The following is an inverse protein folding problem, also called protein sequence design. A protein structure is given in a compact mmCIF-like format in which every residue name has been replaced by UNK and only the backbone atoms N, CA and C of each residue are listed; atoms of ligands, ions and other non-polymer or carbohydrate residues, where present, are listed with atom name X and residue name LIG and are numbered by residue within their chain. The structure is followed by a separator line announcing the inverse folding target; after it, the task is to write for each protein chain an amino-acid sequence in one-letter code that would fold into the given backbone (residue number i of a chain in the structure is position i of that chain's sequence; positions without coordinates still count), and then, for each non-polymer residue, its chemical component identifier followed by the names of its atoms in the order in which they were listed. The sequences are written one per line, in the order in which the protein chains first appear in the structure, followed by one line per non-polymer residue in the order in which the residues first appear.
data_IF_612439601030
#
_entry.id   IF_612439601030
#
_cell.length_a   1.000
_cell.length_b   1.000
_cell.length_c   1.000
_cell.angle_alpha   90.00
_cell.angle_beta   90.00
_cell.angle_gamma   90.00
#
_symmetry.space_group_name_H-M   'P 1'
#
loop_
_entity.id
_entity.type
_entity.pdbx_description
1 polymer ?
#
# COMPACT_ATOMS: atom_id res chain seq x y z
N UNK A 1 13.77 -29.22 10.41
CA UNK A 1 12.77 -28.68 9.81
C UNK A 1 13.70 -27.19 10.17
N UNK A 2 14.60 -26.50 9.16
CA UNK A 2 14.83 -25.62 9.66
C UNK A 2 12.96 -24.21 8.85
N UNK A 3 13.03 -23.10 9.72
CA UNK A 3 11.86 -22.61 9.62
C UNK A 3 12.76 -21.37 8.32
N UNK A 4 12.18 -21.66 7.46
CA UNK A 4 12.11 -21.08 5.98
C UNK A 4 11.95 -19.44 6.22
N UNK A 5 12.60 -18.49 6.89
CA UNK A 5 12.46 -17.17 6.82
C UNK A 5 11.49 -16.64 5.77
N UNK A 6 10.39 -16.52 5.04
CA UNK A 6 9.84 -15.96 4.81
C UNK A 6 10.47 -14.34 4.12
N UNK A 7 11.51 -14.20 4.22
CA UNK A 7 11.84 -12.76 3.59
C UNK A 7 10.71 -12.32 2.82
N UNK A 8 9.44 -11.23 3.66
CA UNK A 8 8.52 -10.62 3.59
C UNK A 8 8.90 -9.90 1.85
N UNK A 9 8.69 -10.09 0.97
CA UNK A 9 8.86 -9.64 -0.27
C UNK A 9 7.88 -8.22 -0.42
N UNK A 10 8.14 -7.23 0.06
CA UNK A 10 7.58 -5.68 0.06
C UNK A 10 7.11 -5.53 -1.65
N UNK A 11 5.62 -4.45 -2.30
CA UNK A 11 6.73 -4.14 -3.43
C UNK A 11 7.22 -3.02 -3.19
N UNK A 12 7.90 -2.98 -4.27
CA UNK A 12 9.00 -1.85 -5.00
C UNK A 12 8.17 -0.17 -4.48
N UNK A 13 8.54 1.05 -4.67
CA UNK A 13 8.08 1.98 -4.69
C UNK A 13 7.51 1.98 -5.90
N UNK A 14 7.71 1.45 -7.18
CA UNK A 14 7.22 1.84 -8.47
C UNK A 14 6.07 0.83 -8.86
N UNK A 15 6.31 -0.39 -8.18
CA UNK A 15 4.90 -1.35 -8.12
C UNK A 15 4.37 -0.88 -7.42
N UNK A 16 4.23 -0.66 -6.30
CA UNK A 16 3.33 0.28 -5.00
C UNK A 16 2.68 1.43 -5.98
N UNK A 17 3.48 2.35 -6.54
CA UNK A 17 2.87 3.51 -7.49
C UNK A 17 1.91 3.11 -8.29
N UNK A 18 2.60 2.44 -9.39
CA UNK A 18 1.69 1.69 -10.40
C UNK A 18 0.06 0.94 -9.96
N UNK A 19 0.13 0.10 -8.81
CA UNK A 19 -0.94 -0.31 -8.41
C UNK A 19 -1.87 0.44 -7.87
N UNK A 20 -1.34 1.46 -6.62
CA UNK A 20 -2.29 2.40 -6.57
C UNK A 20 -2.47 3.31 -7.45
N UNK A 21 -1.98 3.94 -8.57
CA UNK A 21 -2.58 4.68 -9.59
C UNK A 21 -3.92 4.19 -10.22
N UNK A 22 -3.31 2.35 -10.48
CA UNK A 22 -4.35 1.79 -11.31
C UNK A 22 -5.86 1.37 -10.40
N UNK A 23 -5.64 1.02 -8.76
CA UNK A 23 -6.63 1.37 -8.04
C UNK A 23 -7.19 2.51 -7.90
N UNK A 24 -6.84 3.65 -8.25
CA UNK A 24 -7.45 5.18 -7.70
C UNK A 24 -8.16 5.28 -9.12
N UNK A 25 -7.83 4.88 -10.39
CA UNK A 25 -8.00 5.17 -11.17
C UNK A 25 -9.97 4.43 -11.41
N UNK A 26 -9.66 3.60 -10.90
CA UNK A 26 -11.30 2.70 -10.79
C UNK A 26 -12.29 3.71 -10.33
N UNK A 27 -13.60 3.68 -11.30
CA UNK A 27 -14.84 4.30 -11.10
C UNK A 27 -16.03 3.52 -10.86
N UNK A 28 -16.23 3.10 -9.62
CA UNK A 28 -17.21 2.18 -8.71
C UNK A 28 -17.88 2.95 -9.02
N UNK A 29 -19.14 2.31 -9.80
CA UNK A 29 -20.30 2.14 -9.76
C UNK A 29 -21.43 0.78 -9.11
N UNK A 30 -22.34 0.76 -8.50
CA UNK A 30 -22.77 0.53 -7.64
C UNK A 30 -23.48 -1.50 -7.78
N UNK A 31 -23.09 -1.60 -9.22
CA UNK A 31 -23.95 -2.74 -9.98
C UNK A 31 -22.59 -3.26 -10.79
N UNK A 32 -21.47 -2.89 -10.85
CA UNK A 32 -20.69 -2.79 -12.36
C UNK A 32 -20.19 -4.41 -12.14
N UNK A 33 -20.88 -5.26 -13.38
CA UNK A 33 -20.16 -6.35 -13.50
C UNK A 33 -20.66 -7.95 -12.17
N UNK A 34 -21.30 -7.52 -11.21
CA UNK A 34 -21.49 -8.90 -10.64
C UNK A 34 -22.96 -9.08 -10.39
N UNK A 35 -22.94 -10.43 -9.50
CA UNK A 35 -24.21 -11.27 -9.37
C UNK A 35 -24.80 -10.22 -8.05
N UNK A 36 -26.23 -9.84 -8.01
CA UNK A 36 -26.58 -9.13 -7.37
C UNK A 36 -27.01 -10.01 -5.99
N UNK A 37 -27.14 -11.44 -5.45
CA UNK A 37 -26.91 -11.81 -4.38
C UNK A 37 -26.33 -11.26 -4.01
N UNK A 38 -24.31 -11.23 -4.41
CA UNK A 38 -23.31 -10.87 -3.86
C UNK A 38 -23.15 -9.05 -3.27
N UNK A 39 -24.10 -8.45 -4.09
CA UNK A 39 -23.81 -7.04 -3.52
C UNK A 39 -25.15 -7.00 -2.33
N UNK A 40 -26.19 -7.50 -2.40
CA UNK A 40 -27.16 -7.62 -1.20
C UNK A 40 -27.10 -7.84 0.26
N UNK A 41 -25.75 -9.23 0.42
CA UNK A 41 -25.37 -9.16 1.51
C UNK A 41 -24.35 -8.16 2.56
N UNK A 42 -23.79 -7.45 1.12
CA UNK A 42 -22.82 -6.33 1.64
C UNK A 42 -24.12 -5.41 1.54
N UNK A 43 -24.73 -4.80 1.19
CA UNK A 43 -25.69 -4.24 1.01
C UNK A 43 -26.67 -3.98 2.68
N UNK A 44 -27.07 -4.99 2.83
CA UNK A 44 -27.84 -5.63 3.91
C UNK A 44 -26.75 -5.00 5.38
N UNK A 45 -25.61 -5.64 5.37
CA UNK A 45 -24.57 -5.44 6.75
C UNK A 45 -24.19 -3.97 6.53
N UNK A 46 -23.86 -3.32 5.54
CA UNK A 46 -23.75 -1.49 5.55
C UNK A 46 -24.62 -1.11 4.98
N UNK A 47 -25.86 -1.38 5.21
CA UNK A 47 -26.69 -0.54 4.73
C UNK A 47 -26.97 0.58 3.71
N UNK A 48 -26.44 0.40 2.54
CA UNK A 48 -26.42 1.12 1.36
C UNK A 48 -25.80 2.24 1.61
N UNK A 49 -24.64 2.03 2.64
CA UNK A 49 -22.91 2.81 2.63
C UNK A 49 -22.21 3.01 1.46
N UNK A 50 -22.45 4.23 0.25
CA UNK A 50 -22.36 4.06 -0.77
C UNK A 50 -20.09 4.00 -0.85
N UNK A 51 -19.81 4.76 0.12
CA UNK A 51 -18.51 4.96 0.70
C UNK A 51 -17.50 3.09 0.28
N UNK A 52 -18.42 2.73 1.46
CA UNK A 52 -17.90 1.47 1.96
C UNK A 52 -18.34 0.44 0.91
N UNK A 53 -19.33 0.44 0.29
CA UNK A 53 -19.70 -0.60 -1.19
C UNK A 53 -18.96 -0.15 -2.67
N UNK A 54 -17.86 1.08 -2.41
CA UNK A 54 -17.07 1.30 -3.69
C UNK A 54 -15.80 0.75 -3.01
N UNK A 55 -15.35 -0.10 -2.34
CA UNK A 55 -14.24 -0.32 -1.90
C UNK A 55 -14.42 -2.10 -2.33
N UNK A 56 -15.47 -2.46 -2.41
CA UNK A 56 -16.03 -3.89 -2.60
C UNK A 56 -16.05 -3.66 -4.34
N UNK A 57 -16.45 -2.62 -4.85
CA UNK A 57 -16.57 -2.64 -6.39
C UNK A 57 -14.99 -2.47 -7.01
N UNK A 58 -14.38 -1.43 -6.00
CA UNK A 58 -12.73 -1.32 -6.54
C UNK A 58 -11.65 -2.64 -6.50
N UNK A 59 -12.14 -3.39 -5.28
CA UNK A 59 -11.42 -5.27 -5.10
C UNK A 59 -11.78 -5.47 -6.58
N UNK A 60 -12.70 -6.07 -6.66
CA UNK A 60 -13.50 -6.64 -7.89
C UNK A 60 -12.62 -5.94 -9.02
N UNK A 61 -12.95 -4.54 -9.66
CA UNK A 61 -12.27 -3.77 -10.59
C UNK A 61 -10.41 -4.91 -10.68
N UNK A 62 -10.28 -4.47 -9.51
CA UNK A 62 -8.56 -4.56 -9.12
C UNK A 62 -8.43 -6.29 -9.63
N UNK A 63 -9.36 -7.11 -8.76
CA UNK A 63 -9.07 -8.66 -9.56
C UNK A 63 -9.09 -8.92 -11.27
N UNK A 64 -10.25 -8.51 -11.92
CA UNK A 64 -10.65 -8.27 -13.10
C UNK A 64 -9.44 -7.76 -13.70
N UNK A 65 -8.73 -6.74 -13.56
CA UNK A 65 -7.31 -6.35 -14.26
C UNK A 65 -6.16 -6.86 -14.30
N UNK A 66 -6.06 -7.63 -12.75
CA UNK A 66 -5.26 -8.36 -12.26
C UNK A 66 -4.99 -9.52 -12.78
N UNK A 67 -6.00 -10.29 -13.08
CA UNK A 67 -6.69 -11.77 -13.21
C UNK A 67 -5.55 -12.52 -14.84
N UNK A 68 -5.43 -11.50 -15.74
CA UNK A 68 -3.93 -11.74 -16.62
C UNK A 68 -2.86 -11.98 -16.11
N UNK A 69 -2.23 -13.00 -16.67
CA UNK A 69 -0.28 -13.69 -15.74
C UNK A 69 0.39 -12.26 -16.58
N UNK A 70 0.51 -10.86 -17.47
CA UNK A 70 0.86 -9.71 -18.14
C UNK A 70 1.15 -8.96 -17.43
N UNK A 71 -0.07 -9.28 -16.46
CA UNK A 71 -0.55 -7.51 -15.80
C UNK A 71 -0.01 -7.55 -14.24
N UNK A 72 -0.06 -8.60 -13.81
CA UNK A 72 0.69 -9.28 -12.31
C UNK A 72 1.52 -10.11 -12.68
N UNK A 73 2.84 -9.88 -13.00
CA UNK A 73 3.88 -10.48 -12.89
C UNK A 73 4.76 -11.65 -12.15
N UNK A 74 4.64 -10.21 -10.60
CA UNK A 74 4.68 -10.73 -9.92
C UNK A 74 3.50 -11.34 -8.44
N UNK A 75 4.04 -11.91 -7.41
CA UNK A 75 2.93 -12.09 -6.48
C UNK A 75 2.38 -10.51 -5.76
N UNK A 76 3.44 -8.95 -5.84
CA UNK A 76 2.99 -7.87 -5.39
C UNK A 76 2.01 -7.23 -5.55
N UNK A 77 1.47 -7.59 -7.05
CA UNK A 77 -0.01 -6.92 -6.63
C UNK A 77 -1.05 -7.61 -6.13
N UNK A 78 -0.82 -8.85 -5.65
CA UNK A 78 -1.97 -9.61 -4.77
C UNK A 78 -1.86 -9.46 -3.41
N UNK A 79 -0.47 -8.96 -3.29
CA UNK A 79 -0.03 -8.46 -1.76
C UNK A 79 -0.38 -6.77 -1.80
N UNK A 80 -0.44 -5.92 -2.37
CA UNK A 80 -0.76 -4.86 -2.73
C UNK A 80 -2.16 -4.83 -2.41
N UNK A 81 -3.11 -6.10 -2.87
CA UNK A 81 -4.59 -5.25 -2.61
C UNK A 81 -4.83 -5.58 -1.39
N UNK A 82 -4.31 -6.89 -0.76
CA UNK A 82 -4.29 -7.44 0.60
C UNK A 82 -4.32 -6.47 1.61
N UNK A 83 -3.04 -5.55 1.14
CA UNK A 83 -2.80 -4.45 2.22
C UNK A 83 -3.38 -3.57 2.15
N UNK A 84 -3.98 -3.00 0.62
CA UNK A 84 -4.93 -2.09 1.17
C UNK A 84 -6.37 -2.67 1.52
N UNK A 85 -6.84 -3.78 1.33
CA UNK A 85 -7.87 -4.30 2.38
C UNK A 85 -7.99 -4.08 3.48
N UNK A 86 -6.78 -4.54 4.42
CA UNK A 86 -5.84 -4.59 5.45
C UNK A 86 -6.39 -2.82 6.11
N UNK A 87 -5.52 -2.14 5.51
CA UNK A 87 -5.67 -0.62 5.68
C UNK A 87 -6.99 -0.08 5.75
N UNK A 88 -7.43 -0.39 4.77
CA UNK A 88 -9.35 0.07 4.91
C UNK A 88 -9.99 -0.39 6.25
N UNK A 89 -10.12 -1.99 6.50
CA UNK A 89 -10.36 -2.41 7.90
C UNK A 89 -10.14 -2.01 8.58
N UNK A 90 -8.72 -1.21 9.04
CA UNK A 90 -8.13 -0.31 10.34
C UNK A 90 -8.42 0.74 10.42
N UNK A 91 -8.87 1.35 9.71
CA UNK A 91 -8.58 2.94 9.65
C UNK A 91 -9.77 3.88 9.15
N UNK A 92 -10.84 2.71 8.70
CA UNK A 92 -12.60 3.82 8.18
C UNK A 92 -13.02 3.45 9.39
N UNK A 93 -13.90 4.67 10.35
CA UNK A 93 -14.44 4.10 11.37
C UNK A 93 -15.56 2.99 11.33
N UNK A 94 -16.53 2.87 9.88
CA UNK A 94 -17.58 1.83 9.67
C UNK A 94 -16.66 0.60 9.60
N UNK A 95 -15.38 0.34 9.06
CA UNK A 95 -14.95 -1.06 9.29
C UNK A 95 -13.81 -1.38 10.47
N UNK A 96 -14.12 -2.75 10.17
CA UNK A 96 -12.74 -3.12 11.29
C UNK A 96 -12.67 -4.64 11.40
N UNK A 97 -11.70 -5.05 11.45
CA UNK A 97 -10.96 -6.19 11.43
C UNK A 97 -12.24 -7.62 11.58
N UNK A 98 -13.38 -7.23 12.05
CA UNK A 98 -14.07 -8.44 12.09
C UNK A 98 -15.34 -8.65 10.56
N UNK A 99 -15.03 -7.40 9.65
CA UNK A 99 -15.66 -7.18 8.80
C UNK A 99 -15.08 -7.42 7.85
N UNK A 100 -13.18 -7.72 8.07
CA UNK A 100 -12.69 -8.35 6.90
C UNK A 100 -13.06 -9.57 5.94
N UNK A 101 -13.39 -10.50 6.71
CA UNK A 101 -13.90 -11.77 5.91
C UNK A 101 -15.19 -11.14 4.89
N UNK A 102 -16.07 -10.53 4.72
CA UNK A 102 -16.91 -10.18 3.69
C UNK A 102 -16.11 -9.75 2.46
N UNK A 103 -14.33 -9.02 2.50
CA UNK A 103 -13.78 -8.50 1.14
C UNK A 103 -13.12 -10.43 0.25
N UNK A 104 -13.16 -11.00 1.39
CA UNK A 104 -12.67 -12.28 1.01
C UNK A 104 -13.99 -12.87 0.65
N UNK A 105 -15.16 -12.96 0.58
CA UNK A 105 -16.45 -13.89 -0.07
C UNK A 105 -16.99 -13.03 -1.01
N UNK A 106 -16.37 -11.44 -0.85
CA UNK A 106 -16.61 -10.90 -2.06
C UNK A 106 -15.68 -10.81 -3.75
N UNK A 107 -14.97 -11.31 -3.08
CA UNK A 107 -13.41 -11.85 -3.71
C UNK A 107 -13.98 -13.22 -4.44
N UNK A 108 -14.59 -13.86 -3.64
CA UNK A 108 -14.45 -15.65 -3.90
C UNK A 108 -16.00 -15.75 -4.91
N UNK A 109 -17.10 -14.73 -4.54
CA UNK A 109 -18.22 -14.92 -5.11
C UNK A 109 -17.90 -14.57 -6.93
N UNK A 110 -18.62 -15.64 -7.40
CA UNK A 110 -18.01 -16.11 -8.83
C UNK A 110 -18.79 -14.91 -9.84
N UNK A 111 -18.37 -14.55 -10.29
CA UNK A 111 -18.62 -14.21 -12.29
C UNK A 111 -18.20 -15.49 -12.95
N UNK A 112 -19.01 -16.00 -13.53
CA UNK A 112 -18.86 -16.89 -14.46
C UNK A 112 -18.05 -18.02 -14.44
N UNK A 113 -17.61 -18.80 -13.24
CA UNK A 113 -16.71 -19.68 -12.79
C UNK A 113 -15.10 -19.31 -12.76
N UNK A 114 -15.15 -18.30 -12.53
CA UNK A 114 -13.42 -17.37 -12.85
C UNK A 114 -13.00 -17.12 -11.61
N UNK A 115 -12.24 -17.79 -10.96
CA UNK A 115 -11.51 -17.88 -9.33
C UNK A 115 -10.20 -16.63 -9.92
N UNK A 116 -10.42 -15.52 -9.13
CA UNK A 116 -8.77 -14.57 -9.32
C UNK A 116 -7.95 -15.46 -9.07
N UNK A 117 -7.20 -14.96 -9.78
CA UNK A 117 -5.58 -14.80 -8.78
C UNK A 117 -5.37 -14.75 -7.77
N UNK A 118 -5.62 -13.60 -7.25
CA UNK A 118 -4.98 -12.93 -5.89
C UNK A 118 -6.33 -13.38 -4.92
N UNK A 119 -6.84 -13.81 -5.16
CA UNK A 119 -8.65 -14.65 -4.15
C UNK A 119 -8.24 -14.99 -3.13
N UNK A 120 -7.03 -16.35 -3.30
CA UNK A 120 -6.17 -17.17 -2.44
C UNK A 120 -5.24 -16.00 -1.51
N UNK A 121 -4.69 -14.83 -1.70
CA UNK A 121 -3.88 -14.25 -0.99
C UNK A 121 -4.65 -12.57 -0.37
N UNK A 122 -6.27 -12.89 -0.04
CA UNK A 122 -6.76 -12.05 0.57
C UNK A 122 -7.45 -12.46 2.04
N UNK A 123 -6.82 -12.09 2.88
CA UNK A 123 -6.81 -12.23 4.54
C UNK A 123 -6.51 -11.45 5.64
N UNK A 124 -7.00 -11.52 6.53
CA UNK A 124 -6.52 -10.21 7.18
C UNK A 124 -4.96 -10.63 7.93
N UNK A 125 -4.62 -9.60 7.46
CA UNK A 125 -2.60 -9.49 8.21
C UNK A 125 -3.09 -9.83 9.61
N UNK A 126 -1.76 -10.10 10.61
CA UNK A 126 -1.99 -10.08 11.80
C UNK A 126 -0.96 -8.44 11.97
N UNK A 127 -1.30 -8.15 13.21
CA UNK A 127 -0.62 -6.64 13.47
C UNK A 127 0.95 -6.73 13.55
N UNK A 128 1.60 -7.70 13.60
CA UNK A 128 3.02 -8.40 13.34
C UNK A 128 3.42 -8.08 11.47
N UNK A 129 2.24 -8.35 10.85
CA UNK A 129 2.61 -8.33 9.47
C UNK A 129 2.55 -7.32 9.25
N UNK A 130 1.04 -6.51 9.55
CA UNK A 130 0.72 -5.55 9.06
C UNK A 130 1.58 -4.28 9.18
N UNK A 131 1.88 -4.12 10.15
CA UNK A 131 2.59 -2.63 11.11
C UNK A 131 3.79 -2.45 10.00
N UNK A 132 5.06 -2.76 10.07
CA UNK A 132 5.89 -2.79 9.21
C UNK A 132 5.71 -2.25 8.33
N UNK A 133 4.60 -3.03 7.21
CA UNK A 133 4.64 -2.66 5.86
C UNK A 133 3.10 -1.60 6.04
N UNK A 134 2.15 -1.01 6.88
CA UNK A 134 1.88 0.16 6.96
C UNK A 134 2.55 1.15 7.17
N UNK A 135 3.95 1.25 7.60
CA UNK A 135 5.18 2.07 8.04
C UNK A 135 5.62 2.45 6.74
N UNK A 136 6.27 1.26 5.97
CA UNK A 136 6.44 1.27 4.99
C UNK A 136 6.16 1.72 3.77
N UNK A 137 4.66 1.32 4.09
CA UNK A 137 3.84 2.10 2.89
C UNK A 137 2.93 3.54 2.40
N UNK A 138 3.27 3.97 4.36
CA UNK A 138 2.82 5.28 4.23
C UNK A 138 4.28 6.26 4.16
N UNK A 139 5.53 5.69 4.21
CA UNK A 139 6.34 6.67 3.18
C UNK A 139 6.32 6.39 2.13
N UNK A 140 5.83 5.66 1.49
CA UNK A 140 5.68 5.63 -0.37
C UNK A 140 4.49 6.76 -0.40
N UNK A 141 3.64 6.64 0.17
CA UNK A 141 2.56 7.60 0.34
C UNK A 141 3.00 8.68 0.50
N UNK A 142 3.67 9.26 1.11
CA UNK A 142 4.62 10.58 1.43
C UNK A 142 5.40 11.28 0.26
N UNK A 143 5.81 9.94 -0.28
CA UNK A 143 6.88 10.50 -1.28
C UNK A 143 5.52 10.52 -2.87
N UNK A 144 4.91 9.60 -2.69
CA UNK A 144 3.65 9.90 -4.05
C UNK A 144 3.43 10.84 -4.14
N UNK A 145 3.00 11.90 -2.55
CA UNK A 145 2.63 12.93 -2.88
C UNK A 145 3.76 13.91 -3.16
N UNK A 146 4.25 13.71 -2.94
CA UNK A 146 5.51 14.79 -2.33
C UNK A 146 6.07 14.97 -3.86
N UNK A 147 6.48 14.26 -4.74
CA UNK A 147 6.86 14.24 -6.15
C UNK A 147 6.13 15.26 -6.94
N UNK A 148 5.13 14.95 -7.13
CA UNK A 148 4.51 15.84 -8.19
C UNK A 148 4.56 17.23 -7.61
N UNK A 149 4.95 17.81 -6.66
CA UNK A 149 5.03 19.58 -5.56
C UNK A 149 6.25 19.47 -5.57
N UNK A 150 7.31 18.66 -5.85
CA UNK A 150 9.33 18.98 -5.45
C UNK A 150 9.47 20.60 -5.97
N UNK A 151 8.97 21.28 -7.35
CA UNK A 151 9.48 22.23 -7.39
C UNK A 151 8.15 23.53 -7.38
N UNK A 152 7.12 23.14 -6.52
CA UNK A 152 5.74 24.48 -6.04
C UNK A 152 6.46 24.76 -4.50
N UNK A 153 6.57 25.98 -4.75
CA UNK A 153 7.13 27.14 -3.45
C UNK A 153 6.46 26.68 -2.07
N UNK A 154 5.49 26.66 -2.34
CA UNK A 154 3.90 26.79 -1.69
C UNK A 154 3.83 25.31 -0.61
N UNK A 155 4.05 23.94 -0.80
CA UNK A 155 3.66 22.99 -0.66
C UNK A 155 4.99 22.09 -0.46
N UNK A 156 6.09 22.11 -1.27
CA UNK A 156 6.97 21.70 -1.31
C UNK A 156 7.66 21.14 -0.10
N UNK A 157 7.94 22.05 0.35
CA UNK A 157 8.33 21.59 2.12
C UNK A 157 7.78 21.41 3.07
N UNK A 158 6.74 21.08 3.04
CA UNK A 158 5.32 20.66 3.86
C UNK A 158 5.92 18.78 3.57
N UNK A 159 5.77 18.72 2.40
CA UNK A 159 5.39 17.15 1.67
C UNK A 159 6.89 16.69 2.08
N UNK A 160 8.02 17.43 1.80
CA UNK A 160 9.28 16.68 1.97
C UNK A 160 9.34 16.76 3.23
N UNK A 161 8.78 17.67 4.02
CA UNK A 161 9.42 17.62 5.65
C UNK A 161 8.56 16.45 5.93
N UNK A 162 7.56 15.97 5.31
CA UNK A 162 6.22 14.78 6.17
C UNK A 162 6.99 13.38 6.09
N UNK A 163 7.76 13.28 4.37
CA UNK A 163 8.71 12.38 3.85
C UNK A 163 9.51 12.17 5.10
N UNK A 164 10.77 13.24 5.06
CA UNK A 164 11.47 13.06 6.01
C UNK A 164 11.36 12.57 7.01
N UNK A 165 10.11 13.26 8.15
CA UNK A 165 9.53 12.57 9.51
C UNK A 165 9.51 10.99 9.65
N UNK A 166 8.92 10.66 8.43
CA UNK A 166 7.97 9.54 8.62
C UNK A 166 9.55 8.28 8.15
N UNK A 167 10.41 8.42 7.17
CA UNK A 167 11.89 8.28 6.69
C UNK A 167 12.68 8.55 8.22
N UNK A 168 12.80 9.11 9.21
CA UNK A 168 13.54 9.30 10.15
C UNK A 168 13.03 8.73 11.24
N UNK A 169 12.10 8.10 11.55
CA UNK A 169 11.46 7.10 12.00
C UNK A 169 11.39 5.61 11.94
N UNK A 170 11.38 5.12 10.95
CA UNK A 170 11.66 4.54 10.19
C UNK A 170 13.43 3.97 10.34
N UNK A 171 14.58 4.72 10.40
CA UNK A 171 15.75 4.59 10.08
C UNK A 171 15.71 3.66 11.76
N UNK A 172 15.35 4.28 12.77
CA UNK A 172 16.08 3.71 13.66
C UNK A 172 15.02 2.26 14.45
N UNK A 173 14.40 1.59 13.26
CA UNK A 173 14.05 0.31 13.14
C UNK A 173 14.55 -0.56 12.27
N UNK A 174 15.40 -0.01 11.32
CA UNK A 174 16.07 -0.83 10.25
C UNK A 174 17.42 -2.10 11.36
N UNK A 175 16.97 -3.04 11.26
CA UNK A 175 18.28 -3.72 12.16
C UNK A 175 17.89 -4.37 10.61
N UNK A 176 19.27 -4.59 9.89
CA UNK A 176 19.79 -5.41 8.63
C UNK A 176 19.87 -6.82 9.09
N UNK A 177 20.11 -7.31 9.79
CA UNK A 177 19.78 -8.78 10.60
C UNK A 177 18.47 -9.00 10.72
N UNK A 178 17.67 -8.57 11.10
CA UNK A 178 16.30 -9.11 10.93
C UNK A 178 15.50 -8.40 9.95
N UNK A 179 15.45 -7.37 9.43
CA UNK A 179 14.72 -6.69 8.91
C UNK A 179 15.30 -6.14 7.05
N UNK A 180 16.19 -7.05 6.56
CA UNK A 180 16.89 -6.34 5.63
C UNK A 180 15.97 -6.29 3.99
N UNK A 181 14.84 -6.96 4.16
CA UNK A 181 14.28 -6.32 2.95
C UNK A 181 13.38 -4.87 3.15
N UNK A 182 12.99 -4.78 4.23
CA UNK A 182 12.08 -3.74 4.76
C UNK A 182 13.12 -2.54 4.68
N UNK A 183 14.62 -2.95 4.96
CA UNK A 183 15.70 -1.61 5.24
C UNK A 183 15.72 -1.45 3.38
N UNK A 184 16.13 -2.26 3.03
CA UNK A 184 16.64 -2.48 1.42
C UNK A 184 15.43 -1.55 0.79
N UNK A 185 13.96 -1.55 0.90
CA UNK A 185 12.74 -0.53 0.03
C UNK A 185 13.33 0.61 0.70
N UNK A 186 12.83 0.82 2.04
CA UNK A 186 13.42 2.31 2.96
C UNK A 186 14.57 3.45 1.92
N UNK A 187 15.60 2.35 2.01
CA UNK A 187 16.86 2.75 1.08
C UNK A 187 16.54 3.42 -0.32
N UNK A 188 15.54 2.65 -1.14
CA UNK A 188 15.46 2.79 -2.56
C UNK A 188 14.45 3.85 -2.72
N UNK A 189 13.37 4.03 -2.28
CA UNK A 189 13.03 5.58 -1.71
C UNK A 189 13.15 6.53 -1.77
N UNK A 190 14.32 6.09 -0.28
CA UNK A 190 15.22 7.57 0.32
C UNK A 190 16.01 8.16 -0.84
N UNK A 191 16.75 7.06 -1.74
CA UNK A 191 18.05 7.83 -2.63
C UNK A 191 16.79 8.28 -3.61
N UNK A 192 15.60 7.78 -3.75
CA UNK A 192 14.80 8.54 -5.12
C UNK A 192 14.54 10.15 -4.85
N UNK A 193 13.70 9.96 -3.28
CA UNK A 193 13.80 11.43 -2.69
C UNK A 193 14.95 12.18 -2.98
N UNK A 194 16.07 12.09 -2.39
CA UNK A 194 17.44 12.39 -2.40
C UNK A 194 17.80 13.29 -3.83
N UNK A 195 17.35 12.25 -4.67
CA UNK A 195 17.80 13.07 -5.99
C UNK A 195 16.51 14.34 -6.75
N UNK A 196 15.14 13.80 -5.59
CA UNK A 196 14.63 15.09 -6.25
C UNK A 196 14.36 16.27 -5.10
N UNK A 197 14.59 15.87 -3.99
CA UNK A 197 15.39 16.82 -3.08
C UNK A 197 16.05 18.06 -3.69
N UNK A 198 17.12 18.04 -4.75
CA UNK A 198 17.89 18.96 -5.25
C UNK A 198 16.96 20.61 -6.15
N UNK A 199 15.37 19.51 -6.53
CA UNK A 199 14.91 21.07 -7.24
C UNK A 199 14.44 21.85 -5.80
N UNK A 200 13.79 21.06 -4.79
CA UNK A 200 13.11 21.34 -3.16
C UNK A 200 13.88 22.30 -2.42
N UNK A 201 15.51 22.11 -2.77
CA UNK A 201 16.43 22.80 -1.99
C UNK A 201 16.58 24.02 -2.84
N UNK A 202 16.06 24.29 -3.65
CA UNK A 202 16.04 25.90 -4.46
C UNK A 202 14.90 26.46 -3.75
N UNK A 203 13.96 26.11 -3.49
CA UNK A 203 12.98 26.67 -2.94
C UNK A 203 12.45 26.59 -1.92
N UNK A 204 13.38 25.70 -0.98
CA UNK A 204 12.49 25.74 0.39
C UNK A 204 13.94 26.45 1.32
N UNK A 205 15.00 26.85 1.11
CA UNK A 205 15.82 27.45 2.02
C UNK A 205 16.73 26.42 3.31
N UNK A 206 16.06 26.99 4.19
CA UNK A 206 17.01 26.39 5.50
C UNK A 206 15.16 25.36 6.16
N UNK A 207 14.30 25.61 5.53
CA UNK A 207 12.81 24.91 6.13
C UNK A 207 13.20 23.61 6.50
N UNK A 208 13.81 22.71 5.79
CA UNK A 208 13.84 21.28 5.61
C UNK A 208 14.56 20.67 6.58
N UNK A 209 13.69 19.50 7.03
CA UNK A 209 14.47 18.21 8.30
C UNK A 209 15.41 17.88 7.77
N UNK A 210 16.27 17.47 8.63
CA UNK A 210 17.06 16.86 8.48
C UNK A 210 16.67 14.89 7.94
N UNK A 211 17.40 15.04 6.72
CA UNK A 211 17.40 13.40 6.68
C UNK A 211 18.35 12.37 7.03
N UNK A 212 17.90 11.70 7.75
CA UNK A 212 19.22 10.91 8.26
C UNK A 212 19.60 9.94 7.53
N UNK A 213 21.18 9.19 7.69
CA UNK A 213 21.36 8.27 6.71
C UNK A 213 20.87 6.93 7.60
N UNK A 214 20.74 6.02 6.73
CA UNK A 214 20.13 4.42 7.30
C UNK A 214 21.74 3.55 7.98
N UNK A 215 21.53 3.21 8.86
CA UNK A 215 22.93 2.93 9.54
C UNK A 215 23.60 1.81 8.86
N UNK A 216 24.64 1.84 9.04
CA UNK A 216 25.24 0.78 7.72
C UNK A 216 25.10 -0.52 8.11
N UNK A 217 25.07 -1.42 7.22
CA UNK A 217 24.01 -3.08 7.75
C UNK A 217 25.84 -3.56 8.83
N UNK A 218 26.75 -2.60 8.70
CA UNK A 218 28.39 -3.37 9.30
C UNK A 218 28.87 -2.32 9.82
N UNK A 219 27.87 -1.31 10.35
CA UNK A 219 28.63 -0.67 11.51
C UNK A 219 28.79 -1.46 12.56
N UNK A 220 29.82 -2.17 12.20
CA UNK A 220 30.28 -2.99 13.80
C UNK A 220 31.29 -2.40 14.79
N UNK A 221 29.96 -2.10 15.71
CA UNK A 221 30.35 -1.75 17.08
C UNK A 221 32.02 -2.45 17.78
#
# INVERSE_FOLDING_TARGET
MSPSQRYEEYCSYEEYKDFKNNLESFRPVAKDGYKESCFNILNDTFKGDQNILDYFSKLKQYLKKYNNNNSCKTSNCCRYINYWLNDKARNLDKLNKTHFHFFKEYAECEDDNKTFKCTSDIYLLSDEEFNPMNELYELYDAYYVYNPFKDKVIVSCTYANEFTRKHNNLVYKCNYKENNNVCYEIERVRKLFQEDMVETRKVCQNNLENLLPIPDAYATE
#
